data_IF_869784582807
#
_entry.id   IF_869784582807
#
_cell.length_a   1.000
_cell.length_b   1.000
_cell.length_c   1.000
_cell.angle_alpha   90.00
_cell.angle_beta   90.00
_cell.angle_gamma   90.00
#
_symmetry.space_group_name_H-M   'P 1'
#
loop_
_entity.id
_entity.type
_entity.pdbx_description
1 polymer ?
#
# COMPACT_ATOMS: atom_id res chain seq x y z
N UNK A 1 -1.66 0.40 -19.08
CA UNK A 1 -1.85 -0.40 -17.65
C UNK A 1 -2.88 -1.12 -17.07
N UNK A 2 -2.05 -2.18 -16.35
CA UNK A 2 -2.25 -3.15 -16.17
C UNK A 2 -3.81 -3.01 -15.18
N UNK A 3 -4.64 -4.33 -14.69
CA UNK A 3 -5.79 -4.75 -14.26
C UNK A 3 -5.86 -3.81 -12.93
N UNK A 4 -4.90 -3.28 -12.05
CA UNK A 4 -4.81 -2.74 -11.14
C UNK A 4 -3.96 -1.11 -11.00
N UNK A 5 -3.30 -0.94 -11.61
CA UNK A 5 -2.29 -0.12 -11.92
C UNK A 5 -2.80 1.68 -12.17
N UNK A 6 -2.31 2.71 -11.00
CA UNK A 6 -2.90 4.07 -11.12
C UNK A 6 -1.90 4.66 -9.41
N UNK A 7 -2.72 5.83 -9.57
CA UNK A 7 -2.35 6.21 -8.30
C UNK A 7 -3.50 6.48 -7.57
N UNK A 8 -3.58 6.16 -6.49
CA UNK A 8 -4.71 6.23 -5.42
C UNK A 8 -4.48 7.19 -4.33
N UNK A 9 -4.89 7.82 -3.87
CA UNK A 9 -4.80 8.88 -2.60
C UNK A 9 -5.85 8.97 -1.58
N UNK A 10 -5.60 9.15 -0.35
CA UNK A 10 -6.86 9.48 0.70
C UNK A 10 -6.86 10.99 0.17
N UNK A 11 -8.66 10.82 1.01
CA UNK A 11 -8.74 12.36 0.99
C UNK A 11 -8.35 13.23 1.55
N UNK A 12 -7.79 13.12 3.14
CA UNK A 12 -6.70 13.99 3.73
C UNK A 12 -5.29 13.72 2.80
N UNK A 13 -5.05 13.37 1.99
CA UNK A 13 -3.69 13.21 1.37
C UNK A 13 -2.33 12.72 1.82
N UNK A 14 -2.43 12.17 3.12
CA UNK A 14 -2.24 11.48 4.27
C UNK A 14 -1.40 9.88 3.67
N UNK A 15 -2.04 9.47 2.94
CA UNK A 15 -1.59 8.22 1.81
C UNK A 15 -1.66 8.04 0.66
N UNK A 16 -0.52 7.41 -0.02
CA UNK A 16 -0.74 7.85 -1.49
C UNK A 16 0.34 6.30 -1.56
N UNK A 17 -0.58 5.47 -2.75
CA UNK A 17 -0.26 3.96 -3.17
C UNK A 17 -0.29 4.42 -4.68
N UNK A 18 0.63 3.71 -5.14
CA UNK A 18 1.56 3.79 -6.86
C UNK A 18 1.96 2.62 -6.98
N UNK A 19 0.66 1.83 -8.07
CA UNK A 19 0.81 0.71 -8.75
C UNK A 19 1.25 1.33 -9.91
N UNK A 20 2.69 0.55 -10.47
CA UNK A 20 3.23 1.54 -11.44
C UNK A 20 3.60 0.33 -12.36
N UNK A 21 2.88 -1.61 -12.04
CA UNK A 21 3.07 -2.15 -12.75
C UNK A 21 2.56 -3.71 -12.31
N UNK A 22 1.15 -3.95 -12.82
CA UNK A 22 0.13 -5.28 -12.56
C UNK A 22 0.52 -6.46 -13.21
N UNK A 23 1.02 -7.88 -12.58
CA UNK A 23 0.86 -8.85 -13.59
C UNK A 23 -0.37 -9.65 -13.01
N UNK A 24 -1.20 -9.74 -14.18
CA UNK A 24 -2.48 -10.39 -13.84
C UNK A 24 -2.36 -11.57 -13.97
N UNK A 25 -1.46 -13.05 -14.32
CA UNK A 25 -1.15 -13.96 -14.77
C UNK A 25 -0.71 -14.70 -13.25
N UNK A 26 -0.30 -14.13 -12.25
CA UNK A 26 0.18 -14.51 -10.60
C UNK A 26 -0.07 -13.24 -9.74
N UNK A 27 -1.55 -12.65 -9.87
CA UNK A 27 -1.89 -11.31 -8.95
C UNK A 27 -0.57 -10.85 -8.25
N UNK A 28 0.21 -10.46 -8.90
CA UNK A 28 1.37 -9.90 -8.19
C UNK A 28 1.34 -8.22 -8.73
N UNK A 29 1.88 -7.37 -8.45
CA UNK A 29 2.32 -5.81 -8.62
C UNK A 29 3.21 -5.35 -7.73
N UNK A 30 4.34 -4.07 -8.66
CA UNK A 30 5.09 -3.45 -8.23
C UNK A 30 4.24 -1.88 -7.52
N UNK A 31 4.98 -0.94 -7.21
CA UNK A 31 5.02 0.19 -6.71
C UNK A 31 5.75 0.97 -5.41
N UNK A 32 5.08 1.91 -5.26
CA UNK A 32 5.54 2.74 -4.19
C UNK A 32 4.73 3.01 -3.38
N UNK A 33 4.63 3.63 -2.01
CA UNK A 33 3.50 3.77 -0.92
C UNK A 33 4.08 5.08 0.45
N UNK A 34 3.21 6.16 0.15
CA UNK A 34 3.68 7.15 1.39
C UNK A 34 2.34 7.23 2.05
N UNK A 35 3.17 7.14 3.77
CA UNK A 35 2.43 7.22 4.42
C UNK A 35 2.48 8.44 5.78
N UNK A 36 1.74 9.48 5.63
CA UNK A 36 2.13 10.87 6.92
C UNK A 36 1.70 10.55 7.95
N UNK A 37 2.24 10.06 8.80
CA UNK A 37 1.18 10.42 10.75
C UNK A 37 1.54 11.09 11.34
N UNK A 38 0.81 11.90 12.29
CA UNK A 38 1.10 13.09 12.71
C UNK A 38 2.58 12.88 13.49
N UNK A 39 2.46 11.22 14.53
CA UNK A 39 3.54 11.39 15.70
C UNK A 39 4.59 10.40 14.88
N UNK A 40 5.15 10.27 13.69
CA UNK A 40 5.83 9.45 13.38
C UNK A 40 6.69 10.17 11.99
N UNK A 41 5.73 11.41 11.67
CA UNK A 41 6.19 12.18 10.60
C UNK A 41 6.08 10.98 9.20
N UNK A 42 6.36 11.33 7.99
CA UNK A 42 6.29 10.33 6.54
C UNK A 42 7.29 9.47 6.91
N UNK A 43 6.56 8.77 6.06
CA UNK A 43 7.32 7.44 5.72
C UNK A 43 7.30 6.68 4.04
N UNK A 44 8.22 7.06 3.60
CA UNK A 44 8.17 6.73 1.94
C UNK A 44 9.09 5.51 1.22
N UNK A 45 8.08 4.55 1.14
CA UNK A 45 8.67 3.79 0.40
C UNK A 45 9.14 3.67 -1.49
N UNK A 46 9.98 3.79 -1.51
CA UNK A 46 10.08 3.99 -3.27
C UNK A 46 9.70 2.79 -3.85
N UNK A 47 10.11 1.44 -3.50
CA UNK A 47 9.50 0.23 -3.72
C UNK A 47 9.16 -0.62 -2.64
N UNK A 48 7.92 -1.66 -3.06
CA UNK A 48 7.02 -1.90 -2.70
C UNK A 48 7.05 -3.58 -3.46
N UNK A 49 6.32 -4.88 -2.92
CA UNK A 49 5.73 -6.03 -3.34
C UNK A 49 4.36 -6.34 -3.13
N UNK A 50 3.20 -5.77 -3.86
CA UNK A 50 1.96 -5.91 -3.73
C UNK A 50 1.11 -7.66 -4.12
N UNK A 51 0.08 -8.20 -3.89
CA UNK A 51 -0.75 -9.11 -4.38
C UNK A 51 -2.39 -8.80 -4.28
N UNK A 52 -2.93 -9.37 -5.14
CA UNK A 52 -4.17 -9.07 -5.51
C UNK A 52 -4.50 -10.31 -6.61
N UNK A 53 -6.18 -10.69 -5.76
CA UNK A 53 -6.71 -11.73 -6.82
C UNK A 53 -8.29 -11.31 -6.63
N UNK A 54 -8.60 -11.53 -8.03
CA UNK A 54 -10.45 -11.17 -8.17
C UNK A 54 -10.88 -12.11 -7.74
N UNK A 55 -11.79 -12.05 -7.29
CA UNK A 55 -13.24 -12.69 -6.81
C UNK A 55 -13.67 -13.61 -8.03
N UNK A 56 -13.51 -12.94 -9.12
CA UNK A 56 -14.02 -14.12 -10.34
C UNK A 56 -12.67 -14.07 -11.06
N UNK A 57 -12.34 -15.32 -12.20
CA UNK A 57 -11.62 -15.04 -13.13
C UNK A 57 -11.62 -14.31 -14.67
N UNK A 58 -13.57 -14.27 -14.92
CA UNK A 58 -13.75 -13.28 -16.09
C UNK A 58 -14.73 -11.99 -15.58
N UNK A 59 -14.14 -11.32 -14.40
CA UNK A 59 -13.94 -10.05 -14.19
C UNK A 59 -12.89 -9.33 -13.22
N UNK A 60 -12.40 -8.22 -13.69
CA UNK A 60 -11.42 -7.65 -13.42
C UNK A 60 -12.21 -6.89 -12.06
N UNK A 61 -12.91 -6.98 -11.15
CA UNK A 61 -13.12 -6.30 -10.16
C UNK A 61 -14.35 -7.57 -9.36
N UNK A 62 -14.58 -7.11 -7.99
CA UNK A 62 -13.83 -6.44 -7.06
C UNK A 62 -12.69 -7.89 -7.07
N UNK A 63 -11.52 -6.98 -6.18
CA UNK A 63 -10.16 -8.08 -5.97
C UNK A 63 -9.84 -7.60 -4.71
N UNK A 64 -9.59 -8.69 -3.78
CA UNK A 64 -8.84 -8.46 -2.67
C UNK A 64 -7.18 -8.13 -3.20
N UNK A 65 -6.80 -6.93 -2.48
CA UNK A 65 -5.24 -6.68 -1.99
C UNK A 65 -4.57 -6.08 -1.28
N UNK A 66 -3.56 -6.20 -1.72
CA UNK A 66 -2.29 -6.18 -0.50
C UNK A 66 -1.02 -5.91 -0.31
N UNK A 67 -0.27 -5.50 0.49
CA UNK A 67 1.12 -5.43 0.53
C UNK A 67 1.93 -5.20 1.41
N UNK A 68 3.39 -5.50 1.21
CA UNK A 68 3.95 -5.08 2.31
C UNK A 68 5.23 -4.33 1.89
N UNK A 69 6.24 -3.63 2.74
CA UNK A 69 7.44 -2.74 2.54
C UNK A 69 8.17 -2.57 3.95
N UNK A 70 8.94 -2.57 3.66
CA UNK A 70 9.88 -2.69 5.08
C UNK A 70 11.09 -1.60 4.40
N UNK A 71 11.19 -0.42 5.54
CA UNK A 71 12.59 0.32 5.30
C UNK A 71 13.13 -0.14 6.61
N UNK A 72 14.50 0.44 6.36
CA UNK A 72 15.81 0.37 7.01
C UNK A 72 16.79 1.12 6.54
N UNK A 73 17.14 2.76 8.11
CA UNK A 73 17.94 3.44 7.49
C UNK A 73 19.78 2.65 6.78
N UNK A 74 20.45 3.47 6.78
CA UNK A 74 22.03 3.12 6.46
C UNK A 74 22.57 4.38 7.32
N UNK A 75 23.57 3.90 8.53
CA UNK A 75 23.35 2.43 9.15
C UNK A 75 22.39 1.72 9.84
N UNK A 76 22.21 0.72 9.92
CA UNK A 76 20.94 -0.14 10.55
C UNK A 76 20.95 0.51 11.80
N UNK A 77 20.10 1.03 12.22
CA UNK A 77 19.63 0.97 14.00
C UNK A 77 17.91 0.79 14.14
N UNK A 78 16.92 1.03 13.14
CA UNK A 78 15.83 0.30 13.30
C UNK A 78 15.10 -0.29 12.18
N UNK A 79 13.84 -0.70 12.05
CA UNK A 79 13.40 -1.12 11.13
C UNK A 79 11.58 -0.73 11.21
N UNK A 80 11.58 -0.21 9.85
CA UNK A 80 10.05 -0.03 9.94
C UNK A 80 9.49 -1.12 8.80
N UNK A 81 8.58 -1.62 9.42
CA UNK A 81 7.68 -2.52 8.19
C UNK A 81 5.90 -2.42 8.03
N UNK A 82 5.52 -2.21 7.12
CA UNK A 82 4.39 -1.98 6.95
C UNK A 82 3.51 -3.17 6.10
N UNK A 83 2.60 -3.65 6.26
CA UNK A 83 1.21 -4.73 6.01
C UNK A 83 0.48 -3.97 5.75
N UNK A 84 -0.58 -4.21 4.86
CA UNK A 84 -1.65 -3.78 4.14
C UNK A 84 -2.32 -4.27 3.58
N UNK A 85 -4.14 -4.18 3.73
CA UNK A 85 -4.15 -5.53 3.00
C UNK A 85 -6.13 -4.40 2.92
N UNK A 86 -6.54 -5.37 1.97
CA UNK A 86 -7.71 -4.78 1.66
C UNK A 86 -8.71 -5.01 0.25
N UNK A 87 -9.81 -4.08 -0.29
CA UNK A 87 -10.85 -4.27 -1.59
C UNK A 87 -10.66 -3.66 -2.55
N UNK A 88 -9.87 -3.53 -3.67
CA UNK A 88 -10.44 -3.14 -4.73
C UNK A 88 -11.46 -2.71 -5.23
N UNK A 89 -12.57 -2.10 -5.23
CA UNK A 89 -13.80 -1.84 -5.12
C UNK A 89 -14.55 -1.51 -6.71
N UNK A 90 -15.54 -1.77 -7.22
CA UNK A 90 -16.06 -1.17 -9.03
C UNK A 90 -15.55 0.08 -9.09
N UNK A 91 -15.62 0.98 -8.71
CA UNK A 91 -15.13 1.95 -9.19
C UNK A 91 -13.71 2.61 -9.01
N UNK A 92 -12.70 1.09 -8.97
CA UNK A 92 -11.49 1.66 -9.27
C UNK A 92 -10.93 1.86 -7.88
N UNK A 93 -11.57 2.44 -6.54
CA UNK A 93 -11.03 2.59 -5.47
C UNK A 93 -10.61 1.47 -4.72
N UNK A 94 -9.67 2.07 -3.71
CA UNK A 94 -9.18 0.64 -2.67
C UNK A 94 -9.47 1.10 -1.52
N UNK A 95 -9.80 -0.02 -0.65
CA UNK A 95 -10.02 0.24 0.98
C UNK A 95 -9.27 -0.67 1.63
N UNK A 96 -8.51 -0.17 2.08
CA UNK A 96 -7.44 -0.87 3.14
C UNK A 96 -7.06 -0.39 4.19
N UNK A 97 -6.62 -1.63 5.46
CA UNK A 97 -6.38 -1.34 6.88
C UNK A 97 -4.81 -1.85 6.85
N UNK A 98 -4.27 -1.52 7.44
CA UNK A 98 -2.37 -1.70 7.73
C UNK A 98 -1.82 -1.69 9.39
N UNK A 99 -0.92 -2.45 9.26
CA UNK A 99 -0.46 -2.34 10.55
C UNK A 99 1.05 -2.07 10.02
N UNK A 100 1.68 -1.21 11.30
CA UNK A 100 3.02 -0.56 10.98
C UNK A 100 3.84 -0.72 12.28
N UNK A 101 4.94 -1.56 12.06
CA UNK A 101 5.90 -1.93 13.10
C UNK A 101 7.13 -1.32 13.08
N UNK A 102 7.80 -0.91 14.33
CA UNK A 102 8.84 0.03 14.48
C UNK A 102 9.29 -0.79 15.48
N UNK A 103 10.76 -1.38 15.03
CA UNK A 103 11.79 -1.57 15.78
C UNK A 103 13.24 -1.32 16.23
N UNK A 104 13.99 -1.22 17.32
CA UNK A 104 14.94 -0.82 17.34
C UNK A 104 16.06 -1.64 17.47
N UNK A 105 17.19 -1.52 17.34
CA UNK A 105 18.74 -2.10 17.79
C UNK A 105 18.86 -2.83 19.30
N UNK A 106 18.56 -1.80 20.32
CA UNK A 106 17.76 -1.34 21.16
C UNK A 106 17.03 -1.92 21.75
N UNK A 107 15.87 -2.89 20.78
CA UNK A 107 14.92 -3.87 21.61
C UNK A 107 13.94 -3.02 22.08
N UNK A 108 13.59 -1.50 21.58
CA UNK A 108 12.13 -0.92 21.45
C UNK A 108 11.22 -0.84 20.60
N UNK A 109 10.48 -0.96 20.57
CA UNK A 109 9.25 -1.36 19.86
C UNK A 109 8.13 -0.60 19.75
N UNK A 110 7.20 -0.18 18.98
CA UNK A 110 5.69 0.25 18.23
C UNK A 110 5.04 -0.11 17.39
N UNK A 111 3.96 -0.57 17.41
CA UNK A 111 3.32 -0.74 16.91
C UNK A 111 1.65 0.25 16.47
N UNK A 112 1.82 0.53 15.14
CA UNK A 112 0.35 0.87 14.60
C UNK A 112 -0.76 0.64 13.78
N UNK A 113 -1.86 0.66 14.05
CA UNK A 113 -3.01 0.31 13.54
C UNK A 113 -3.33 1.72 12.34
N UNK A 114 -3.76 1.11 11.06
CA UNK A 114 -4.70 2.19 10.39
C UNK A 114 -5.77 1.51 9.95
N UNK A 115 -6.67 1.66 10.20
CA UNK A 115 -8.45 1.48 10.17
C UNK A 115 -8.89 2.20 9.03
N UNK A 116 -9.29 1.40 8.21
CA UNK A 116 -10.04 1.95 6.65
C UNK A 116 -9.49 3.16 5.97
N UNK A 117 -8.73 2.87 5.20
CA UNK A 117 -8.42 3.91 4.98
C UNK A 117 -8.39 3.86 3.35
N UNK A 118 -9.30 5.01 3.13
CA UNK A 118 -10.16 5.20 1.73
C UNK A 118 -9.32 5.76 0.64
N UNK A 119 -8.41 4.54 -0.59
CA UNK A 119 -7.61 5.25 -1.52
C UNK A 119 -8.48 5.45 -3.31
N UNK A 120 -8.64 6.93 -2.94
CA UNK A 120 -8.92 7.05 -4.50
C UNK A 120 -8.20 7.30 -5.71
N UNK A 121 -9.01 6.41 -6.95
CA UNK A 121 -8.12 6.38 -7.93
C UNK A 121 -8.11 8.03 -8.79
N UNK A 122 -6.41 8.64 -8.92
CA UNK A 122 -6.28 10.22 -9.54
C UNK A 122 -6.84 9.36 -10.76
N UNK A 123 -7.76 10.38 -11.24
CA UNK A 123 -7.56 10.66 -13.23
C UNK A 123 -5.91 10.77 -13.40
N UNK A 124 -5.85 9.90 -14.76
CA UNK A 124 -4.74 10.40 -15.49
C UNK A 124 -5.26 11.53 -16.63
N UNK A 125 -4.69 12.59 -16.68
CA UNK A 125 -5.61 13.84 -17.80
C UNK A 125 -5.22 12.76 -18.63
N UNK A 126 -5.73 12.79 -19.95
CA UNK A 126 -6.02 12.52 -21.27
C UNK A 126 -5.50 13.14 -22.02
#
# INVERSE_FOLDING_TARGET
MGAVDGTYTSEDGKYTLTITKSYNSNGSFEGAFIGKHLTMGEINYEQLVGEYDFSSGNKYWPAQIGFYATFSPTPKSYVIADHWNGIRTANGNIIMSGVRTYTTDAGLYDIYTFEKVILTLIPTEQ
#
